data_IF_388108199275
#
_entry.id   IF_388108199275
#
_cell.length_a   1.000
_cell.length_b   1.000
_cell.length_c   1.000
_cell.angle_alpha   90.00
_cell.angle_beta   90.00
_cell.angle_gamma   90.00
#
_symmetry.space_group_name_H-M   'P 1'
#
loop_
_entity.id
_entity.type
_entity.pdbx_description
1 polymer ?
#
# COMPACT_ATOMS: atom_id res chain seq x y z
N UNK A 1 -27.25 -17.36 7.22
CA UNK A 1 -25.81 -16.92 8.11
C UNK A 1 -24.81 -17.69 6.59
N UNK A 2 -24.18 -16.99 5.98
CA UNK A 2 -23.14 -17.99 5.30
C UNK A 2 -21.92 -18.59 5.53
N UNK A 3 -21.52 -19.85 5.15
CA UNK A 3 -20.35 -20.19 5.18
C UNK A 3 -19.44 -20.25 4.15
N UNK A 4 -18.03 -19.91 4.51
CA UNK A 4 -16.85 -20.13 3.47
C UNK A 4 -16.23 -20.63 3.72
N UNK A 5 -15.46 -21.38 2.60
CA UNK A 5 -13.99 -22.58 3.03
C UNK A 5 -13.44 -22.36 2.29
N UNK A 6 -12.10 -22.78 3.04
CA UNK A 6 -10.91 -22.05 2.27
C UNK A 6 -9.55 -23.14 2.94
N UNK A 7 -8.69 -22.95 2.34
CA UNK A 7 -6.85 -23.26 2.92
C UNK A 7 -6.68 -22.90 4.06
N UNK A 8 -6.58 -23.37 5.20
CA UNK A 8 -5.88 -22.98 6.23
C UNK A 8 -4.68 -22.69 5.91
N UNK A 9 -4.03 -21.41 6.78
CA UNK A 9 -2.95 -21.17 6.32
C UNK A 9 -2.21 -20.42 8.03
N UNK A 10 -3.26 -20.36 8.97
CA UNK A 10 -2.96 -19.73 10.50
C UNK A 10 -4.08 -20.56 11.56
N UNK A 11 -3.48 -21.53 12.29
CA UNK A 11 -4.59 -22.13 12.88
C UNK A 11 -5.48 -21.47 14.16
N UNK A 12 -5.37 -20.23 14.48
CA UNK A 12 -5.96 -19.65 15.26
C UNK A 12 -7.47 -19.11 14.81
N UNK A 13 -8.97 -18.74 15.89
CA UNK A 13 -10.23 -18.40 15.54
C UNK A 13 -9.53 -16.66 16.13
N UNK A 14 -10.05 -15.98 14.82
CA UNK A 14 -10.45 -14.78 15.03
C UNK A 14 -11.89 -14.27 14.95
N UNK A 15 -12.12 -13.18 16.24
CA UNK A 15 -13.78 -12.95 16.10
C UNK A 15 -13.93 -11.43 16.12
N UNK A 16 -14.23 -10.87 15.16
CA UNK A 16 -14.20 -8.88 15.38
C UNK A 16 -14.97 -8.58 13.97
N UNK A 17 -14.69 -7.54 13.35
CA UNK A 17 -15.66 -6.46 12.21
C UNK A 17 -14.34 -6.93 10.81
N UNK A 18 -15.17 -7.15 10.56
CA UNK A 18 -15.03 -7.51 9.03
C UNK A 18 -14.16 -6.39 8.43
N UNK A 19 -13.16 -6.37 7.71
CA UNK A 19 -12.44 -5.04 7.10
C UNK A 19 -12.37 -5.41 5.89
N UNK A 20 -12.75 -5.17 4.83
CA UNK A 20 -12.73 -4.83 3.54
C UNK A 20 -11.25 -4.16 2.80
N UNK A 21 -10.41 -4.79 2.75
CA UNK A 21 -9.36 -3.96 2.32
C UNK A 21 -9.57 -4.15 0.39
N UNK A 22 -10.07 -2.79 -0.30
CA UNK A 22 -9.94 -2.84 -2.01
C UNK A 22 -9.00 -2.26 -2.39
N UNK A 23 -8.48 -2.87 -3.45
CA UNK A 23 -7.38 -1.96 -4.58
C UNK A 23 -8.38 -1.18 -4.99
N UNK A 24 -7.86 0.51 -5.36
CA UNK A 24 -8.64 1.38 -6.01
C UNK A 24 -7.56 1.37 -7.23
N UNK A 25 -8.63 1.35 -8.63
CA UNK A 25 -8.23 1.00 -9.35
C UNK A 25 -7.76 2.12 -10.46
N UNK A 26 -6.26 2.22 -10.54
CA UNK A 26 -5.93 3.47 -11.16
C UNK A 26 -5.98 3.33 -12.60
N UNK A 27 -6.99 3.92 -12.79
CA UNK A 27 -7.51 4.42 -14.89
C UNK A 27 -6.36 5.75 -14.98
N UNK A 28 -5.63 5.34 -15.81
CA UNK A 28 -4.68 6.06 -16.74
C UNK A 28 -5.47 6.70 -17.85
N UNK A 29 -5.83 8.49 -17.81
CA UNK A 29 -6.73 9.04 -18.09
C UNK A 29 -5.08 9.94 -19.29
N UNK A 30 -5.58 10.05 -20.25
CA UNK A 30 -4.62 10.70 -21.17
C UNK A 30 -5.43 12.11 -21.21
N UNK A 31 -4.47 12.85 -20.74
CA UNK A 31 -5.06 14.27 -20.87
C UNK A 31 -3.16 15.04 -21.94
N UNK A 32 -4.29 16.14 -22.90
CA UNK A 32 -2.83 16.87 -22.75
C UNK A 32 -2.59 18.13 -21.95
N UNK A 33 -1.05 17.87 -21.60
CA UNK A 33 -0.19 18.78 -20.90
C UNK A 33 -0.20 20.14 -21.37
N UNK A 34 -0.43 21.09 -21.06
CA UNK A 34 -0.38 22.71 -21.51
C UNK A 34 1.01 23.22 -20.87
N UNK A 35 1.25 22.81 -19.60
CA UNK A 35 2.75 23.06 -18.76
C UNK A 35 3.43 21.79 -18.38
N UNK A 36 4.24 21.50 -19.25
CA UNK A 36 5.42 20.41 -18.80
C UNK A 36 6.45 20.36 -17.37
N UNK A 37 6.47 21.73 -16.89
CA UNK A 37 7.33 22.00 -16.00
C UNK A 37 6.52 21.93 -14.21
N UNK A 38 4.95 22.06 -14.21
CA UNK A 38 4.70 21.64 -13.59
C UNK A 38 4.02 20.36 -13.82
N UNK A 39 3.69 19.47 -14.25
CA UNK A 39 4.05 17.88 -14.33
C UNK A 39 5.27 17.44 -13.84
N UNK A 40 6.60 17.45 -14.33
CA UNK A 40 7.47 17.49 -13.82
C UNK A 40 8.21 18.03 -12.54
N UNK A 41 7.29 18.99 -11.82
CA UNK A 41 7.03 19.26 -10.03
C UNK A 41 6.40 18.13 -9.86
N UNK A 42 5.01 17.66 -10.38
CA UNK A 42 3.83 16.95 -9.89
C UNK A 42 4.25 15.60 -9.59
N UNK A 43 5.34 14.94 -10.27
CA UNK A 43 5.64 13.66 -10.61
C UNK A 43 6.94 14.04 -9.36
N UNK A 44 7.85 15.07 -9.29
CA UNK A 44 8.77 14.97 -8.23
C UNK A 44 8.18 15.00 -7.12
N UNK A 45 7.01 15.71 -6.83
CA UNK A 45 6.17 15.26 -5.54
C UNK A 45 5.90 14.44 -5.02
N UNK A 46 5.20 13.50 -6.00
CA UNK A 46 5.10 12.23 -5.79
C UNK A 46 5.61 11.55 -5.78
N UNK A 47 6.70 11.44 -6.48
CA UNK A 47 7.65 10.48 -6.09
C UNK A 47 8.38 10.51 -4.72
N UNK A 48 8.93 11.85 -4.05
CA UNK A 48 9.49 12.30 -2.98
C UNK A 48 8.37 11.51 -1.62
N UNK A 49 7.08 11.49 -1.77
CA UNK A 49 5.81 11.60 -0.87
C UNK A 49 5.99 9.85 -1.05
N UNK A 50 6.10 9.06 -1.92
CA UNK A 50 6.25 7.87 -2.23
C UNK A 50 7.70 7.28 -1.50
N UNK A 51 8.64 7.75 -1.79
CA UNK A 51 10.35 7.43 -0.43
C UNK A 51 9.98 7.61 0.66
N UNK A 52 8.96 8.86 1.07
CA UNK A 52 8.77 8.86 2.60
C UNK A 52 8.13 7.83 3.46
N UNK A 53 6.71 7.74 2.32
CA UNK A 53 6.27 6.10 3.21
C UNK A 53 7.07 5.49 2.98
N UNK A 54 7.61 4.75 2.54
CA UNK A 54 8.53 3.55 2.26
C UNK A 54 9.39 3.43 3.07
N UNK A 55 10.01 4.74 3.23
CA UNK A 55 10.91 4.38 4.47
C UNK A 55 10.35 4.62 5.77
N UNK A 56 9.04 5.27 5.98
CA UNK A 56 7.93 4.99 7.34
C UNK A 56 8.12 4.07 7.31
N UNK A 57 7.44 3.04 6.97
CA UNK A 57 7.07 1.26 6.36
C UNK A 57 8.71 0.99 6.98
N UNK A 58 9.35 0.93 6.38
CA UNK A 58 10.68 0.55 6.69
C UNK A 58 11.41 0.44 8.24
N UNK A 59 11.00 1.87 8.44
CA UNK A 59 11.19 2.18 9.86
C UNK A 59 10.62 1.81 11.02
N UNK A 60 8.91 1.37 10.97
CA UNK A 60 8.04 0.71 11.57
C UNK A 60 8.17 -0.80 11.91
N UNK A 61 8.24 -1.47 10.14
CA UNK A 61 8.65 -2.73 10.14
C UNK A 61 10.17 -3.02 10.75
N UNK A 62 11.12 -2.36 11.10
CA UNK A 62 12.62 -2.83 11.59
C UNK A 62 11.73 -2.67 12.81
N UNK A 63 11.12 -1.67 13.93
CA UNK A 63 11.15 -1.46 15.47
C UNK A 63 10.23 -2.90 15.63
N UNK A 64 8.73 -3.17 14.75
CA UNK A 64 8.17 -3.76 15.16
C UNK A 64 7.68 -4.77 14.63
N UNK A 65 8.84 -6.14 14.25
CA UNK A 65 8.99 -7.28 13.54
C UNK A 65 10.13 -8.03 13.31
N UNK A 66 10.99 -7.10 13.51
CA UNK A 66 12.47 -7.54 13.29
C UNK A 66 13.67 -7.23 12.18
N UNK A 67 14.84 -7.93 11.73
CA UNK A 67 15.38 -7.54 10.54
C UNK A 67 14.71 -8.15 9.62
N UNK A 68 14.38 -9.52 9.97
CA UNK A 68 13.80 -10.90 8.57
C UNK A 68 12.50 -10.36 8.01
N UNK A 69 11.66 -9.00 7.89
CA UNK A 69 10.51 -8.63 7.51
C UNK A 69 10.61 -7.55 7.21
N UNK A 70 11.40 -6.61 7.24
CA UNK A 70 12.31 -5.41 6.89
C UNK A 70 12.48 -4.91 4.95
N UNK A 71 13.43 -6.25 4.98
CA UNK A 71 13.73 -6.22 3.64
C UNK A 71 13.26 -6.51 2.17
N UNK A 72 11.94 -6.99 2.26
CA UNK A 72 10.88 -6.74 1.21
C UNK A 72 10.18 -5.20 0.92
#
# INVERSE_FOLDING_TARGET
MEVYQGKSVFGGIAIGRISVHKKDEQQVKRVKIENPDLEIARYRQARQTAMEQLQNLYQKALKEVGEANAAI
#
